data_IF_621873414972
#
_entry.id   IF_621873414972
#
_cell.length_a   1.000
_cell.length_b   1.000
_cell.length_c   1.000
_cell.angle_alpha   90.00
_cell.angle_beta   90.00
_cell.angle_gamma   90.00
#
_symmetry.space_group_name_H-M   'P 1'
#
loop_
_entity.id
_entity.type
_entity.pdbx_description
1 polymer ?
#
# COMPACT_ATOMS: atom_id res chain seq x y z
N UNK A 1 -6.64 21.17 10.07
CA UNK A 1 -5.89 19.94 10.58
C UNK A 1 -4.53 20.00 10.70
N UNK A 2 -3.43 19.92 11.72
CA UNK A 2 -2.19 20.24 11.11
C UNK A 2 -1.71 19.24 10.68
N UNK A 3 -0.68 19.17 9.90
CA UNK A 3 -0.17 18.09 9.68
C UNK A 3 0.90 17.29 10.75
N UNK A 4 0.54 16.75 11.01
CA UNK A 4 1.68 15.65 11.98
C UNK A 4 2.95 15.65 11.28
N UNK A 5 4.04 16.33 11.32
CA UNK A 5 5.29 16.70 11.25
C UNK A 5 5.97 15.26 12.30
N UNK A 6 5.60 14.39 11.75
CA UNK A 6 6.42 13.50 12.21
C UNK A 6 8.04 13.04 11.64
N UNK A 7 8.51 13.17 12.52
CA UNK A 7 10.27 13.50 12.86
C UNK A 7 10.95 12.44 11.85
N UNK A 8 11.94 13.20 10.93
CA UNK A 8 12.84 12.45 10.22
C UNK A 8 12.48 10.85 9.59
N UNK A 9 11.43 11.18 8.73
CA UNK A 9 9.73 10.08 8.74
C UNK A 9 10.72 8.78 8.21
N UNK A 10 10.86 8.01 8.64
CA UNK A 10 10.25 6.38 7.95
C UNK A 10 9.08 6.50 7.20
N UNK A 11 8.63 6.58 6.02
CA UNK A 11 7.44 6.80 5.44
C UNK A 11 7.06 4.92 5.11
N UNK A 12 5.45 5.22 5.30
CA UNK A 12 4.76 3.53 4.70
C UNK A 12 4.37 4.12 3.78
N UNK A 13 4.89 3.54 2.81
CA UNK A 13 4.40 2.69 1.58
C UNK A 13 3.31 1.61 1.37
N UNK A 14 2.69 1.41 0.23
CA UNK A 14 1.65 0.70 0.45
C UNK A 14 1.04 -0.15 -1.25
N UNK A 15 0.47 -0.64 -1.31
CA UNK A 15 0.20 -1.61 -2.86
C UNK A 15 -1.20 -2.07 -2.78
N UNK A 16 -1.63 -1.30 -1.69
CA UNK A 16 -3.27 -1.21 -1.73
C UNK A 16 -4.10 -0.69 -3.02
N UNK A 17 -3.54 -0.09 -3.91
CA UNK A 17 -4.05 0.75 -5.34
C UNK A 17 -4.32 -0.55 -6.15
N UNK A 18 -2.94 -1.17 -6.13
CA UNK A 18 -2.52 -2.28 -7.13
C UNK A 18 -3.09 -3.70 -6.70
N UNK A 19 -2.95 -3.89 -6.00
CA UNK A 19 -3.74 -5.20 -5.06
C UNK A 19 -5.35 -5.01 -5.38
N UNK A 20 -6.10 -3.98 -4.84
CA UNK A 20 -7.35 -3.55 -5.98
C UNK A 20 -7.24 -4.13 -7.27
N UNK A 21 -6.81 -3.21 -8.20
CA UNK A 21 -7.15 -3.77 -9.01
C UNK A 21 -6.74 -4.89 -9.55
N UNK A 22 -5.72 -5.76 -9.34
CA UNK A 22 -5.31 -7.18 -9.19
C UNK A 22 -6.97 -7.93 -9.18
N UNK A 23 -7.43 -7.43 -7.91
CA UNK A 23 -8.52 -8.35 -7.18
C UNK A 23 -10.13 -7.92 -8.60
N UNK A 24 -9.95 -6.70 -9.35
CA UNK A 24 -11.08 -6.31 -9.63
C UNK A 24 -11.81 -5.45 -8.75
N UNK A 25 -11.32 -4.93 -7.74
CA UNK A 25 -12.08 -4.38 -6.59
C UNK A 25 -12.08 -3.39 -7.21
N UNK A 26 -13.33 -2.04 -6.68
CA UNK A 26 -14.02 -0.85 -6.53
C UNK A 26 -13.39 -0.81 -4.90
N UNK A 27 -13.31 1.06 -4.98
CA UNK A 27 -12.56 1.19 -3.73
C UNK A 27 -13.67 1.56 -3.04
N UNK A 28 -15.19 1.70 -3.39
CA UNK A 28 -16.46 1.21 -3.01
C UNK A 28 -16.29 0.03 -1.74
N UNK A 29 -16.43 -1.02 -2.44
CA UNK A 29 -16.41 -2.24 -1.68
C UNK A 29 -15.03 -2.68 -1.46
N UNK A 30 -14.07 -2.21 -1.42
CA UNK A 30 -13.04 -2.41 -0.24
C UNK A 30 -13.44 -1.57 1.01
N UNK A 31 -13.75 -0.07 0.84
CA UNK A 31 -14.17 0.85 2.40
C UNK A 31 -15.43 -0.03 2.97
N UNK A 32 -16.43 -0.46 1.96
CA UNK A 32 -17.52 -1.47 2.64
C UNK A 32 -16.85 -2.80 3.55
N UNK A 33 -16.16 -3.66 3.02
CA UNK A 33 -14.67 -4.78 3.76
C UNK A 33 -14.26 -4.58 4.93
N UNK A 34 -13.64 -3.11 5.20
CA UNK A 34 -13.13 -2.56 6.05
C UNK A 34 -13.86 -1.59 6.83
N UNK A 35 -14.98 -1.63 6.46
CA UNK A 35 -15.98 -0.58 7.23
C UNK A 35 -15.62 0.64 7.13
N UNK A 36 -15.27 1.42 6.49
CA UNK A 36 -14.78 2.81 6.22
C UNK A 36 -15.35 3.80 5.30
N UNK A 37 -15.36 4.91 4.99
CA UNK A 37 -15.63 5.83 3.95
C UNK A 37 -14.93 5.40 2.70
N UNK A 38 -15.31 5.24 1.20
CA UNK A 38 -14.49 4.89 0.37
C UNK A 38 -13.42 6.57 -0.24
N UNK A 39 -13.64 7.68 0.49
CA UNK A 39 -12.53 8.42 0.68
C UNK A 39 -11.06 8.27 1.27
N UNK A 40 -11.32 7.07 2.46
CA UNK A 40 -10.48 7.00 3.27
C UNK A 40 -9.76 5.66 2.23
N UNK A 41 -9.91 4.96 1.08
CA UNK A 41 -9.66 3.95 0.94
C UNK A 41 -8.64 4.99 0.01
N UNK A 42 -8.94 6.13 -0.84
CA UNK A 42 -8.90 7.04 -1.77
C UNK A 42 -7.09 7.83 -1.28
N UNK A 43 -7.47 7.78 -0.06
CA UNK A 43 -6.19 8.72 0.74
C UNK A 43 -5.27 7.96 1.04
N UNK A 44 -5.69 6.46 1.65
CA UNK A 44 -4.48 5.51 2.01
C UNK A 44 -4.07 5.30 0.38
N UNK A 45 -4.58 4.98 -0.43
CA UNK A 45 -3.73 5.11 -2.13
C UNK A 45 -2.67 5.85 -1.92
N UNK A 46 -3.00 7.09 -1.85
CA UNK A 46 -2.20 8.37 -2.37
C UNK A 46 -1.03 8.33 -1.17
N UNK A 47 -1.27 7.59 0.14
CA UNK A 47 -0.39 7.86 1.28
C UNK A 47 -0.60 9.40 1.93
N UNK A 48 -1.73 9.60 1.67
CA UNK A 48 -1.81 11.06 2.65
C UNK A 48 -2.08 10.56 4.01
N UNK A 49 -2.76 9.80 4.49
CA UNK A 49 -2.95 9.52 5.81
C UNK A 49 -2.35 7.92 6.37
N UNK A 50 -1.70 7.74 7.41
CA UNK A 50 -1.33 5.83 7.50
C UNK A 50 -2.72 5.18 8.58
N UNK A 51 -2.44 4.47 7.81
CA UNK A 51 -4.19 3.67 8.65
C UNK A 51 -3.76 3.39 10.09
N UNK A 52 -4.51 3.33 11.26
CA UNK A 52 -4.14 2.60 12.22
C UNK A 52 -3.62 1.24 11.77
N UNK A 53 -3.67 0.48 13.17
CA UNK A 53 -2.84 -0.94 13.26
C UNK A 53 -4.13 -1.95 12.39
N UNK A 54 -5.00 -1.56 13.44
CA UNK A 54 -6.66 -2.67 13.03
C UNK A 54 -7.17 -2.27 11.84
N UNK A 55 -7.22 -1.07 11.10
CA UNK A 55 -7.28 -1.15 9.56
C UNK A 55 -6.32 -1.54 8.67
N UNK A 56 -4.89 -1.47 8.96
CA UNK A 56 -3.98 -2.13 8.23
C UNK A 56 -4.05 -3.80 8.28
N UNK A 57 -4.65 -4.46 9.36
CA UNK A 57 -4.89 -5.70 9.77
C UNK A 57 -5.93 -6.43 8.62
N UNK A 58 -7.05 -5.50 9.27
CA UNK A 58 -8.63 -5.62 8.12
C UNK A 58 -8.21 -5.54 6.78
N UNK A 59 -7.15 -4.64 6.05
CA UNK A 59 -6.93 -4.58 4.55
C UNK A 59 -6.02 -5.98 4.22
N UNK A 60 -5.14 -6.83 5.17
CA UNK A 60 -4.46 -7.89 5.35
C UNK A 60 -5.52 -9.06 5.13
N UNK A 61 -6.35 -8.45 5.84
CA UNK A 61 -7.67 -9.69 5.73
C UNK A 61 -8.09 -9.95 4.56
N UNK A 62 -8.79 -8.46 4.28
CA UNK A 62 -9.18 -8.45 2.46
C UNK A 62 -8.43 -9.09 1.53
N UNK A 63 -7.30 -8.93 1.35
CA UNK A 63 -6.12 -8.76 0.63
C UNK A 63 -5.60 -10.62 1.01
N UNK A 64 -5.77 -11.41 1.93
CA UNK A 64 -5.33 -12.44 2.38
C UNK A 64 -3.64 -12.62 2.11
N UNK A 65 -3.21 -11.56 2.49
CA UNK A 65 -1.72 -11.21 2.38
C UNK A 65 -1.20 -11.11 3.67
N UNK A 66 -0.04 -10.66 4.19
CA UNK A 66 1.20 -10.42 4.84
C UNK A 66 1.32 -8.77 5.42
N UNK A 67 1.65 -8.40 6.28
CA UNK A 67 1.55 -7.34 6.36
C UNK A 67 2.57 -6.23 5.26
N UNK A 68 3.69 -7.24 4.99
CA UNK A 68 4.68 -6.79 4.39
C UNK A 68 4.54 -6.91 2.98
N UNK A 69 3.36 -7.37 2.46
CA UNK A 69 3.49 -7.77 1.48
C UNK A 69 2.19 -6.35 1.02
N UNK A 70 1.50 -6.30 2.14
CA UNK A 70 0.82 -4.82 1.55
C UNK A 70 1.35 -3.54 2.02
N UNK A 71 2.03 -3.18 2.95
CA UNK A 71 3.06 -1.84 3.56
C UNK A 71 4.48 -2.05 3.84
N UNK A 72 5.05 -1.24 3.38
CA UNK A 72 6.59 -1.34 3.02
C UNK A 72 6.99 -0.06 3.94
N UNK A 73 8.32 -0.20 4.45
CA UNK A 73 8.94 0.76 4.63
C UNK A 73 9.91 1.73 3.79
N UNK A 74 10.39 1.03 2.91
CA UNK A 74 11.01 1.25 1.32
C UNK A 74 9.37 0.99 0.20
N UNK A 75 10.00 1.73 -0.57
CA UNK A 75 9.04 1.91 -1.58
C UNK A 75 8.75 1.14 -2.64
N UNK A 76 7.91 0.17 -3.24
CA UNK A 76 7.99 -0.92 -3.76
C UNK A 76 8.22 -0.74 -5.20
N UNK A 77 9.08 -1.83 -5.76
CA UNK A 77 9.47 -1.56 -6.87
C UNK A 77 8.19 -2.17 -7.81
N UNK A 78 8.64 -1.65 -8.98
CA UNK A 78 7.57 -1.65 -10.41
C UNK A 78 7.54 -3.10 -10.67
N UNK A 79 6.37 -3.72 -10.85
CA UNK A 79 6.43 -5.56 -10.86
C UNK A 79 7.79 -6.25 -12.28
N UNK A 80 7.64 -4.87 -13.16
CA UNK A 80 8.49 -5.26 -14.15
C UNK A 80 10.25 -5.64 -14.32
N UNK A 81 9.88 -4.78 -12.84
CA UNK A 81 11.74 -4.52 -12.58
C UNK A 81 11.67 -6.29 -11.68
N UNK A 82 10.61 -6.55 -10.58
CA UNK A 82 10.71 -7.40 -10.06
C UNK A 82 10.72 -8.86 -10.59
N UNK A 83 10.05 -8.77 -12.22
CA UNK A 83 9.98 -9.81 -12.90
C UNK A 83 10.91 -10.03 -13.75
N UNK A 84 11.69 -8.84 -14.42
CA UNK A 84 12.93 -9.06 -15.75
C UNK A 84 13.84 -8.05 -14.48
N UNK A 85 14.96 -8.49 -13.55
CA UNK A 85 15.97 -8.69 -13.21
C UNK A 85 16.34 -7.85 -14.49
N UNK A 86 17.00 -6.99 -15.20
CA UNK A 86 18.46 -6.89 -15.66
C UNK A 86 19.53 -7.17 -14.71
N UNK A 87 19.94 -8.06 -15.38
CA UNK A 87 21.81 -7.93 -14.77
C UNK A 87 22.57 -7.19 -15.34
N UNK A 88 22.85 -6.07 -14.11
CA UNK A 88 23.80 -5.21 -14.43
C UNK A 88 25.10 -6.02 -15.46
N UNK A 89 25.65 -5.68 -16.44
CA UNK A 89 26.87 -6.22 -17.04
C UNK A 89 27.81 -5.99 -16.13
N UNK A 90 28.63 -6.72 -15.43
CA UNK A 90 29.98 -6.49 -15.10
C UNK A 90 30.73 -5.72 -15.96
N UNK A 91 30.95 -4.33 -16.19
CA UNK A 91 31.95 -3.42 -16.26
C UNK A 91 33.34 -4.43 -15.47
N UNK A 92 34.18 -5.21 -16.37
CA UNK A 92 35.16 -5.73 -16.15
C UNK A 92 36.52 -4.35 -16.25
#
# INVERSE_FOLDING_TARGET
MSPVRRGASLPIFNRIGVLRAERKMSRAQLAESIEVNPQTVGALERGDHYPSLDLAMRICTVFELPIEAVFSRTEFAPMSVELYPTTPKEEG
#
